data_IF_128502404299
#
_entry.id   IF_128502404299
#
_cell.length_a   1.000
_cell.length_b   1.000
_cell.length_c   1.000
_cell.angle_alpha   90.00
_cell.angle_beta   90.00
_cell.angle_gamma   90.00
#
_symmetry.space_group_name_H-M   'P 1'
#
loop_
_entity.id
_entity.type
_entity.pdbx_description
1 polymer ?
#
# COMPACT_ATOMS: atom_id res chain seq x y z
N UNK A 1 -20.30 2.42 2.50
CA UNK A 1 -18.82 2.40 1.98
C UNK A 1 -18.59 0.45 2.20
N UNK A 2 -18.52 0.01 1.53
CA UNK A 2 -18.23 -1.63 1.77
C UNK A 2 -16.54 -1.70 1.56
N UNK A 3 -15.90 -2.40 2.61
CA UNK A 3 -14.59 -2.11 2.95
C UNK A 3 -14.14 -3.56 2.53
N UNK A 4 -12.81 -3.57 1.79
CA UNK A 4 -12.70 -4.75 0.89
C UNK A 4 -11.02 -5.58 2.07
N UNK A 5 -11.23 -6.81 2.87
CA UNK A 5 -10.72 -7.13 3.88
C UNK A 5 -10.03 -8.25 2.49
N UNK A 6 -8.53 -8.17 2.48
CA UNK A 6 -7.43 -8.29 1.95
C UNK A 6 -6.51 -9.49 3.22
N UNK A 7 -6.22 -10.52 2.92
CA UNK A 7 -5.39 -11.42 4.21
C UNK A 7 -4.62 -12.40 3.26
N UNK A 8 -3.58 -13.03 4.10
CA UNK A 8 -3.06 -14.39 3.55
C UNK A 8 -3.76 -15.35 3.20
N UNK A 9 -4.80 -15.51 3.71
CA UNK A 9 -5.57 -17.31 3.91
C UNK A 9 -6.75 -16.98 3.26
N UNK A 10 -6.98 -16.86 1.76
CA UNK A 10 -8.15 -16.84 0.71
C UNK A 10 -8.52 -16.01 0.04
N UNK A 11 -9.88 -15.65 -0.61
CA UNK A 11 -9.86 -14.70 -1.34
C UNK A 11 -10.14 -13.75 -0.50
N UNK A 12 -10.39 -12.42 -1.14
CA UNK A 12 -10.62 -10.80 -0.44
C UNK A 12 -12.31 -10.99 -0.39
N UNK A 13 -12.35 -10.44 1.42
CA UNK A 13 -13.89 -10.68 1.85
C UNK A 13 -14.15 -9.07 1.74
N UNK A 14 -15.65 -9.08 1.66
CA UNK A 14 -16.46 -7.73 2.06
C UNK A 14 -16.13 -7.56 3.57
N UNK A 15 -15.90 -6.38 4.13
CA UNK A 15 -15.80 -6.33 5.15
C UNK A 15 -16.38 -4.73 6.09
N UNK A 16 -16.92 -4.33 7.28
CA UNK A 16 -16.64 -3.40 7.89
C UNK A 16 -16.12 -2.72 7.93
N UNK A 17 -16.09 -2.10 9.13
CA UNK A 17 -14.76 -0.67 9.77
C UNK A 17 -13.97 -1.53 10.73
N UNK A 18 -12.93 -0.97 10.90
CA UNK A 18 -11.70 -1.62 11.93
C UNK A 18 -12.83 -1.69 13.34
N UNK A 19 -13.86 -1.36 13.65
CA UNK A 19 -15.03 -1.79 14.51
C UNK A 19 -15.62 -2.73 14.48
N UNK A 20 -15.49 -3.43 13.12
CA UNK A 20 -16.31 -4.98 12.83
C UNK A 20 -15.30 -5.96 13.40
N UNK A 21 -16.11 -6.44 14.57
CA UNK A 21 -15.58 -7.99 14.80
C UNK A 21 -15.03 -8.46 14.16
N UNK A 22 -15.34 -9.11 12.74
CA UNK A 22 -14.87 -9.93 12.57
C UNK A 22 -12.97 -9.50 11.52
N UNK A 23 -12.93 -8.61 11.58
CA UNK A 23 -11.94 -7.29 11.43
C UNK A 23 -10.94 -7.37 12.48
N UNK A 24 -11.53 -7.03 13.80
CA UNK A 24 -11.24 -7.23 14.52
C UNK A 24 -10.05 -8.39 14.59
N UNK A 25 -10.98 -9.27 14.69
CA UNK A 25 -10.71 -10.48 15.22
C UNK A 25 -9.60 -10.80 14.04
N UNK A 26 -9.70 -10.52 12.78
CA UNK A 26 -8.52 -11.19 11.67
C UNK A 26 -7.12 -10.84 12.29
N UNK A 27 -6.72 -12.19 12.47
CA UNK A 27 -4.87 -12.14 12.08
C UNK A 27 -4.16 -11.39 11.02
N UNK A 28 -3.38 -10.91 11.35
CA UNK A 28 -2.25 -10.69 10.09
C UNK A 28 -1.26 -11.55 9.99
N UNK A 29 -0.72 -11.12 8.34
CA UNK A 29 -1.17 -10.06 7.38
C UNK A 29 -2.00 -9.77 6.84
N UNK A 30 -2.78 -8.19 7.18
CA UNK A 30 -3.95 -8.20 6.51
C UNK A 30 -4.01 -6.64 5.92
N UNK A 31 -4.87 -6.58 5.15
CA UNK A 31 -5.08 -4.68 4.36
C UNK A 31 -6.07 -4.66 4.26
N UNK A 32 -6.99 -3.53 4.25
CA UNK A 32 -8.05 -3.15 4.50
C UNK A 32 -8.35 -1.97 3.53
N UNK A 33 -9.19 -2.16 2.01
CA UNK A 33 -9.22 -1.40 1.29
C UNK A 33 -10.10 -0.63 1.25
N UNK A 34 -10.43 0.90 0.69
CA UNK A 34 -11.91 1.41 0.98
C UNK A 34 -12.10 0.90 -0.67
N UNK A 35 -13.61 -0.01 -0.73
CA UNK A 35 -14.14 -0.03 -1.95
C UNK A 35 -15.51 1.27 -2.16
N UNK A 36 -15.20 1.33 -3.54
CA UNK A 36 -16.31 1.72 -4.30
C UNK A 36 -17.36 1.08 -4.74
N UNK A 37 -18.68 0.70 -4.54
CA UNK A 37 -19.58 -0.37 -4.50
C UNK A 37 -19.85 -1.00 -6.03
N UNK A 38 -18.81 -1.28 -6.46
CA UNK A 38 -18.93 -1.34 -8.05
C UNK A 38 -18.12 -2.36 -8.25
N UNK A 39 -16.79 -2.68 -7.28
CA UNK A 39 -15.44 -3.85 -7.93
C UNK A 39 -15.64 -4.78 -7.13
N UNK A 40 -15.42 -6.24 -7.51
CA UNK A 40 -15.18 -7.21 -7.06
C UNK A 40 -13.56 -7.56 -6.03
N UNK A 41 -14.24 -8.02 -5.39
CA UNK A 41 -12.96 -8.57 -4.03
C UNK A 41 -11.41 -8.80 -5.09
N UNK A 42 -11.84 -9.35 -6.16
CA UNK A 42 -10.58 -9.99 -7.02
C UNK A 42 -9.98 -9.11 -8.10
N UNK A 43 -10.68 -7.98 -8.55
CA UNK A 43 -10.14 -6.45 -9.00
C UNK A 43 -9.19 -6.04 -8.06
N UNK A 44 -9.37 -6.14 -6.46
CA UNK A 44 -8.80 -5.36 -5.78
C UNK A 44 -6.93 -6.48 -5.75
N UNK A 45 -7.61 -7.06 -5.43
CA UNK A 45 -5.89 -7.91 -5.66
C UNK A 45 -4.95 -7.69 -6.92
N UNK A 46 -5.65 -7.67 -8.40
CA UNK A 46 -4.90 -7.96 -9.66
C UNK A 46 -4.26 -6.46 -9.48
N UNK A 47 -4.99 -5.45 -8.95
CA UNK A 47 -4.52 -3.94 -9.00
C UNK A 47 -3.84 -3.15 -7.79
N UNK A 48 -4.49 -3.58 -6.82
CA UNK A 48 -4.09 -2.31 -5.38
C UNK A 48 -5.19 -1.25 -5.43
N UNK A 49 -5.73 -0.56 -6.68
CA UNK A 49 -6.29 0.21 -7.15
C UNK A 49 -7.35 1.05 -6.43
N UNK A 50 -7.55 0.43 -5.20
CA UNK A 50 -8.36 0.97 -4.20
C UNK A 50 -7.15 1.71 -3.30
N UNK A 51 -7.81 2.64 -2.89
CA UNK A 51 -7.31 3.70 -1.68
C UNK A 51 -7.42 2.65 -0.42
N UNK A 52 -5.72 2.28 0.25
CA UNK A 52 -6.00 1.43 1.35
C UNK A 52 -6.00 2.53 2.85
N UNK A 53 -6.96 1.78 3.73
CA UNK A 53 -6.82 2.97 4.76
C UNK A 53 -6.10 2.44 6.13
N UNK A 54 -6.02 0.72 6.08
CA UNK A 54 -5.60 0.18 7.42
C UNK A 54 -4.93 -0.81 6.88
N UNK A 55 -3.45 -1.32 7.33
CA UNK A 55 -2.42 -2.51 7.44
C UNK A 55 -2.77 -3.21 9.29
N UNK A 56 -2.20 -4.58 9.20
CA UNK A 56 -1.51 -5.59 10.21
C UNK A 56 -0.59 -6.09 9.62
N UNK A 57 -0.11 -6.14 10.40
CA UNK A 57 1.29 -7.12 10.45
C UNK A 57 1.00 -8.24 11.28
N UNK A 58 2.11 -9.46 10.86
CA UNK A 58 1.89 -10.58 11.86
C UNK A 58 2.14 -10.15 13.36
N UNK A 59 0.84 -10.87 14.33
CA UNK A 59 1.60 -10.58 15.37
C UNK A 59 1.26 -9.05 16.13
N UNK A 60 0.93 -8.25 15.08
CA UNK A 60 0.95 -6.32 15.48
C UNK A 60 -0.34 -6.34 15.81
N UNK A 61 -1.22 -4.91 16.55
CA UNK A 61 -2.85 -4.32 15.91
C UNK A 61 -2.76 -4.00 14.76
N UNK A 62 -3.71 -3.59 14.69
CA UNK A 62 -4.29 -2.68 13.39
C UNK A 62 -3.92 -1.16 13.23
N UNK A 63 -2.77 -0.59 12.24
CA UNK A 63 -2.42 0.14 11.89
C UNK A 63 -3.25 1.32 11.05
N UNK A 64 -3.88 2.72 11.45
CA UNK A 64 -4.38 2.91 10.39
C UNK A 64 -3.57 3.78 9.53
N UNK A 65 -3.40 4.16 8.24
CA UNK A 65 -2.55 4.64 7.70
C UNK A 65 -3.07 5.96 7.29
N UNK A 66 -1.97 6.96 7.60
CA UNK A 66 -1.91 8.34 7.29
C UNK A 66 -2.80 8.65 5.89
N UNK A 67 -3.70 9.80 5.87
CA UNK A 67 -4.33 10.29 4.62
C UNK A 67 -3.03 10.52 3.29
N UNK A 68 -2.07 10.66 3.74
CA UNK A 68 -1.08 10.59 2.91
C UNK A 68 -0.48 9.73 2.21
N UNK A 69 -0.16 8.80 2.90
CA UNK A 69 0.59 7.43 2.70
C UNK A 69 -0.77 6.10 1.61
N UNK A 70 -1.57 6.69 2.26
CA UNK A 70 -2.93 5.87 1.40
C UNK A 70 -3.60 6.64 -0.22
N UNK A 71 -3.46 8.06 -0.12
CA UNK A 71 -3.17 8.57 -1.32
C UNK A 71 -2.04 8.04 -1.98
N UNK A 72 -0.78 8.49 -1.89
CA UNK A 72 -0.08 8.27 -2.84
C UNK A 72 -0.04 6.72 -3.63
N UNK A 73 -0.46 5.68 -2.67
CA UNK A 73 -0.72 4.47 -2.61
C UNK A 73 -1.83 4.65 -4.03
N UNK A 74 -2.63 4.99 -3.84
CA UNK A 74 -3.50 5.39 -4.90
C UNK A 74 -3.49 5.91 -6.10
N UNK A 75 -2.19 6.97 -6.19
CA UNK A 75 -1.72 7.33 -7.22
C UNK A 75 -0.91 6.97 -7.96
N UNK A 76 -0.09 5.76 -7.49
CA UNK A 76 0.58 4.95 -8.39
C UNK A 76 -0.15 3.79 -9.73
N UNK A 77 0.69 3.68 -10.49
CA UNK A 77 0.26 3.15 -11.41
C UNK A 77 0.19 1.18 -11.16
N UNK A 78 -0.74 0.38 -11.57
CA UNK A 78 -0.59 -0.62 -11.38
C UNK A 78 0.67 -1.19 -11.29
N UNK A 79 1.32 -1.10 -12.34
CA UNK A 79 2.62 -1.58 -12.72
C UNK A 79 3.98 -0.94 -11.29
N UNK A 80 3.62 -0.44 -10.86
CA UNK A 80 4.42 0.28 -10.30
C UNK A 80 4.33 -0.34 -8.40
N UNK A 81 2.73 0.00 -8.19
CA UNK A 81 2.25 -1.18 -6.99
C UNK A 81 3.02 -2.72 -7.03
N UNK A 82 3.08 -3.35 -8.50
CA UNK A 82 3.22 -4.59 -8.64
C UNK A 82 4.56 -4.84 -8.03
N UNK A 83 5.56 -3.35 -9.10
CA UNK A 83 6.65 -3.88 -8.12
C UNK A 83 7.35 -3.64 -7.60
N UNK A 84 6.92 -2.74 -6.56
CA UNK A 84 6.91 -2.49 -5.01
C UNK A 84 6.48 -3.79 -4.06
N UNK A 85 5.27 -4.53 -4.47
CA UNK A 85 5.27 -5.57 -4.06
C UNK A 85 6.16 -6.58 -3.63
N UNK A 86 6.97 -7.01 -5.17
CA UNK A 86 7.88 -7.62 -5.60
C UNK A 86 8.96 -7.18 -5.16
N UNK A 87 9.37 -5.98 -5.06
CA UNK A 87 10.73 -5.25 -4.53
C UNK A 87 10.39 -4.20 -4.08
N UNK A 88 10.46 -3.93 -2.52
CA UNK A 88 9.58 -2.85 -1.56
C UNK A 88 11.20 -1.82 -1.60
N UNK A 89 12.60 -2.17 -2.27
CA UNK A 89 13.19 -1.16 -2.58
C UNK A 89 13.88 -1.06 -4.20
N UNK A 90 12.70 -0.56 -5.22
CA UNK A 90 12.13 -0.77 -5.97
C UNK A 90 12.64 1.15 -6.15
N UNK A 91 13.64 1.40 -7.17
CA UNK A 91 13.85 2.53 -7.46
C UNK A 91 12.26 3.33 -8.17
N UNK A 92 12.12 4.45 -8.11
CA UNK A 92 11.14 5.41 -9.12
C UNK A 92 11.98 6.24 -9.89
N UNK A 93 11.40 6.88 -10.76
CA UNK A 93 11.77 7.50 -11.87
C UNK A 93 11.24 8.77 -11.42
N UNK A 94 11.93 10.09 -11.90
CA UNK A 94 11.46 11.50 -11.54
C UNK A 94 10.07 11.64 -11.83
N UNK A 95 9.41 10.71 -12.79
CA UNK A 95 8.21 11.42 -13.44
C UNK A 95 7.17 10.77 -12.35
N UNK A 96 7.50 8.93 -12.00
CA UNK A 96 6.70 7.96 -10.98
C UNK A 96 6.69 9.22 -10.11
N UNK A 97 8.10 9.71 -9.27
CA UNK A 97 7.72 10.27 -8.22
C UNK A 97 6.93 11.60 -7.94
N UNK A 98 7.06 12.37 -9.53
CA UNK A 98 6.33 13.74 -9.12
C UNK A 98 5.10 13.42 -9.65
N UNK A 99 4.25 12.21 -10.29
CA UNK A 99 2.81 12.13 -10.70
C UNK A 99 2.22 11.40 -9.01
N UNK A 100 2.82 10.81 -8.23
CA UNK A 100 2.36 10.17 -6.85
C UNK A 100 2.42 11.42 -5.98
N UNK A 101 3.30 11.99 -5.30
CA UNK A 101 3.71 13.21 -4.71
C UNK A 101 3.41 14.92 -4.65
N UNK A 102 3.17 15.45 -6.07
CA UNK A 102 2.94 16.38 -6.59
C UNK A 102 4.18 16.97 -6.06
N UNK A 103 5.27 16.79 -5.77
CA UNK A 103 6.88 17.36 -5.56
C UNK A 103 7.28 17.11 -3.96
N UNK A 104 6.53 16.80 -3.00
CA UNK A 104 6.99 16.57 -1.60
C UNK A 104 6.38 15.45 -0.93
N UNK A 105 7.00 14.39 -0.54
CA UNK A 105 6.38 13.66 0.28
C UNK A 105 6.79 13.20 1.56
N UNK A 106 6.26 12.92 2.74
CA UNK A 106 7.04 12.21 4.19
C UNK A 106 7.06 11.03 4.06
N UNK A 107 6.11 9.96 2.45
CA UNK A 107 6.02 8.50 2.68
C UNK A 107 7.00 8.46 1.36
N UNK A 108 7.62 8.92 1.34
CA UNK A 108 9.19 8.31 0.53
C UNK A 108 10.89 9.22 0.52
N UNK A 109 11.50 8.29 0.35
CA UNK A 109 12.71 8.57 1.18
C UNK A 109 13.84 9.58 -0.17
N UNK A 110 13.67 10.65 -0.64
CA UNK A 110 14.88 11.10 -1.41
C UNK A 110 16.24 11.04 -1.31
N UNK A 111 16.73 10.57 -1.87
CA UNK A 111 18.33 10.30 -1.65
C UNK A 111 19.02 11.01 -2.35
N UNK A 112 19.13 12.06 -1.75
CA UNK A 112 20.24 13.45 -2.00
C UNK A 112 21.71 13.18 -1.65
N UNK A 113 22.38 12.55 -2.60
CA UNK A 113 24.03 13.02 -2.68
C UNK A 113 24.54 13.99 -3.37
N UNK A 114 24.00 15.22 -3.14
CA UNK A 114 24.46 16.19 -3.69
C UNK A 114 25.70 16.67 -4.10
N UNK A 115 26.33 16.05 -4.52
CA UNK A 115 28.01 15.74 -4.77
C UNK A 115 28.87 15.21 -5.70
N UNK A 116 27.76 14.35 -6.63
CA UNK A 116 28.26 14.12 -7.68
C UNK A 116 27.34 13.67 -8.67
N UNK A 117 28.02 13.62 -9.87
CA UNK A 117 27.14 13.46 -11.77
C UNK A 117 26.14 12.32 -11.50
N UNK A 118 25.41 12.25 -10.57
CA UNK A 118 24.27 10.73 -10.11
C UNK A 118 23.44 11.13 -10.42
N UNK A 119 22.58 10.33 -11.08
CA UNK A 119 20.80 11.15 -10.71
C UNK A 119 19.85 10.74 -9.50
N UNK A 120 19.52 11.94 -9.16
CA UNK A 120 18.14 11.67 -8.21
C UNK A 120 17.64 9.65 -7.68
N UNK A 121 17.77 9.58 -6.26
CA UNK A 121 17.12 8.06 -6.42
C UNK A 121 15.83 8.58 -5.87
N UNK A 122 14.72 7.89 -6.61
CA UNK A 122 13.70 7.47 -5.41
C UNK A 122 13.09 6.51 -4.87
N UNK A 123 12.91 6.13 -3.82
CA UNK A 123 12.20 5.28 -3.09
C UNK A 123 10.51 5.22 -1.99
N UNK A 124 10.11 4.49 -1.85
CA UNK A 124 8.78 4.29 -1.27
C UNK A 124 9.57 4.06 0.54
N UNK A 125 8.92 4.84 1.07
CA UNK A 125 9.64 5.54 2.40
C UNK A 125 8.35 5.19 3.21
N UNK A 126 8.66 5.00 5.25
CA UNK A 126 8.06 4.63 6.32
C UNK A 126 6.46 4.00 6.01
N UNK A 127 5.11 4.24 6.36
CA UNK A 127 4.12 3.62 5.91
C UNK A 127 3.40 3.25 4.27
N UNK A 128 4.43 4.09 3.31
CA UNK A 128 3.79 3.45 2.26
C UNK A 128 5.02 2.13 2.01
N UNK A 129 6.28 1.93 2.18
CA UNK A 129 6.74 0.97 2.30
C UNK A 129 5.98 -0.32 3.22
N UNK A 130 6.16 -0.11 3.98
CA UNK A 130 5.43 -0.84 5.35
C UNK A 130 4.04 -1.02 5.06
N UNK A 131 3.22 -0.92 3.76
CA UNK A 131 2.49 -1.33 3.52
C UNK A 131 2.79 -2.50 2.37
N UNK A 132 3.83 -1.84 1.94
CA UNK A 132 4.25 -3.00 0.84
C UNK A 132 4.67 -3.78 1.35
N UNK A 133 5.17 -3.94 2.14
CA UNK A 133 5.50 -4.94 2.93
C UNK A 133 4.56 -5.92 3.79
N UNK A 134 3.29 -5.85 4.28
CA UNK A 134 2.52 -6.20 4.60
C UNK A 134 1.74 -6.90 3.27
N UNK A 135 1.57 -6.37 2.12
CA UNK A 135 0.95 -6.60 1.24
C UNK A 135 1.86 -7.88 -0.06
N UNK A 136 3.15 -7.70 -0.17
CA UNK A 136 4.11 -8.88 -0.44
C UNK A 136 4.05 -9.80 0.74
N UNK A 137 3.81 -9.95 1.67
CA UNK A 137 3.90 -11.13 2.70
C UNK A 137 2.43 -11.82 2.13
N UNK A 138 1.21 -11.04 2.49
CA UNK A 138 -0.06 -11.91 1.32
C UNK A 138 0.13 -12.31 0.14
N UNK A 139 0.91 -11.55 -0.43
CA UNK A 139 1.04 -12.60 -2.32
C UNK A 139 1.76 -13.12 -2.34
N UNK A 140 2.52 -13.47 -1.10
CA UNK A 140 3.84 -14.56 -1.67
C UNK A 140 3.54 -15.86 -0.94
N UNK A 141 1.69 -16.78 -0.54
CA UNK A 141 1.68 -17.43 0.40
C UNK A 141 1.14 -18.60 -1.15
#
# INVERSE_FOLDING_TARGET
MTNVLLTSQGPPLSAGDLEDPDVASTPGPAVLFATLATRRAEDTMATGSNRPFAYREAGADWHELGYEAADHWEGLTPELRQRLITDRTAQLSREEYSVTTSGASASMITSNWTYSDSPRMYRVAGELRELAEVLAEITSD
#
